data_IF_481294129099
#
_entry.id   IF_481294129099
#
_cell.length_a   1.000
_cell.length_b   1.000
_cell.length_c   1.000
_cell.angle_alpha   90.00
_cell.angle_beta   90.00
_cell.angle_gamma   90.00
#
_symmetry.space_group_name_H-M   'P 1'
#
loop_
_entity.id
_entity.type
_entity.pdbx_description
1 polymer ?
#
# COMPACT_ATOMS: atom_id res chain seq x y z
N UNK A 1 20.58 0.55 0.23
CA UNK A 1 19.81 1.54 0.01
C UNK A 1 19.08 1.60 -1.53
N UNK A 2 18.25 0.81 -1.41
CA UNK A 2 17.88 -0.07 -2.82
C UNK A 2 16.88 0.58 -2.91
N UNK A 3 15.87 1.12 -2.13
CA UNK A 3 14.66 2.16 -2.28
C UNK A 3 14.98 3.03 -3.29
N UNK A 4 15.94 4.15 -2.31
CA UNK A 4 16.23 5.33 -3.36
C UNK A 4 16.92 5.38 -4.69
N UNK A 5 17.81 3.76 -4.68
CA UNK A 5 18.24 3.91 -6.68
C UNK A 5 17.24 3.33 -7.24
N UNK A 6 16.02 2.56 -6.50
CA UNK A 6 14.89 2.24 -7.49
C UNK A 6 14.11 3.53 -7.93
N UNK A 7 14.09 4.69 -7.22
CA UNK A 7 13.95 5.90 -7.13
C UNK A 7 14.39 6.78 -8.58
N UNK A 8 15.97 6.62 -8.27
CA UNK A 8 16.64 7.44 -9.06
C UNK A 8 16.25 6.95 -10.08
N UNK A 9 16.77 5.52 -10.45
CA UNK A 9 16.33 4.49 -11.87
C UNK A 9 15.02 4.94 -12.31
N UNK A 10 13.78 5.20 -11.74
CA UNK A 10 12.39 5.28 -12.28
C UNK A 10 12.60 6.67 -12.52
N UNK A 11 13.39 7.53 -12.03
CA UNK A 11 13.06 9.16 -12.80
C UNK A 11 13.82 9.00 -13.86
N UNK A 12 14.95 8.90 -14.27
CA UNK A 12 15.39 8.55 -15.12
C UNK A 12 14.71 8.20 -16.10
N UNK A 13 14.70 7.00 -16.10
CA UNK A 13 13.62 6.38 -16.96
C UNK A 13 12.22 7.33 -17.41
N UNK A 14 12.32 7.80 -16.54
CA UNK A 14 10.93 8.84 -17.02
C UNK A 14 9.64 8.32 -17.02
N UNK A 15 9.22 7.16 -15.54
CA UNK A 15 8.07 6.76 -15.53
C UNK A 15 6.92 7.89 -14.71
N UNK A 16 5.55 7.20 -15.44
CA UNK A 16 4.61 8.23 -15.36
C UNK A 16 4.22 8.47 -13.90
N UNK A 17 4.22 6.88 -13.19
CA UNK A 17 3.42 6.54 -12.13
C UNK A 17 4.74 5.42 -11.56
N UNK A 18 4.87 5.74 -10.29
CA UNK A 18 5.76 4.81 -9.28
C UNK A 18 5.00 4.34 -8.10
N UNK A 19 4.52 2.61 -8.32
CA UNK A 19 3.65 1.93 -7.20
C UNK A 19 4.78 1.54 -6.13
N UNK A 20 3.78 1.89 -5.15
CA UNK A 20 4.89 1.57 -4.23
C UNK A 20 4.06 0.84 -2.64
N UNK A 21 4.16 -0.81 -2.73
CA UNK A 21 3.21 -1.39 -1.90
C UNK A 21 4.12 -2.06 -1.03
N UNK A 22 5.02 -1.10 -0.30
CA UNK A 22 6.56 -1.26 1.00
C UNK A 22 6.04 -0.22 1.52
N UNK A 23 6.23 -0.48 2.31
CA UNK A 23 6.54 0.26 3.91
C UNK A 23 7.39 0.11 5.00
N UNK A 24 7.09 0.81 6.13
CA UNK A 24 7.89 0.46 7.49
C UNK A 24 9.59 1.45 7.47
N UNK A 25 9.04 2.45 7.02
CA UNK A 25 10.03 3.19 6.93
C UNK A 25 10.15 4.59 8.22
N UNK A 26 10.81 5.12 8.81
CA UNK A 26 10.81 5.91 9.53
C UNK A 26 9.42 6.88 9.41
N UNK A 27 9.64 7.65 10.90
CA UNK A 27 8.44 8.29 11.13
C UNK A 27 8.82 9.97 10.75
N UNK A 28 9.84 9.99 10.27
CA UNK A 28 10.17 11.66 10.06
C UNK A 28 10.85 11.64 8.78
N UNK A 29 9.85 12.44 7.71
CA UNK A 29 10.11 12.54 6.45
C UNK A 29 11.20 12.67 5.79
N UNK A 30 12.45 13.11 6.45
CA UNK A 30 13.64 13.76 6.01
C UNK A 30 14.90 12.23 6.37
N UNK A 31 14.48 11.28 6.76
CA UNK A 31 15.17 10.35 6.82
C UNK A 31 14.43 8.79 6.54
N UNK A 32 13.31 8.54 5.94
CA UNK A 32 12.56 8.16 5.08
C UNK A 32 12.76 7.95 3.73
N UNK A 33 13.22 6.98 3.44
CA UNK A 33 13.84 7.00 1.88
C UNK A 33 12.48 6.77 1.00
N UNK A 34 11.37 6.17 1.52
CA UNK A 34 9.80 6.21 0.50
C UNK A 34 9.81 7.94 -0.04
N UNK A 35 10.11 8.78 1.71
CA UNK A 35 9.27 10.08 1.58
C UNK A 35 10.12 10.69 0.40
N UNK A 36 11.88 10.81 0.83
CA UNK A 36 12.64 11.33 0.18
C UNK A 36 12.39 11.48 -1.46
N UNK A 37 12.77 9.70 -2.12
CA UNK A 37 12.24 9.60 -3.40
C UNK A 37 10.98 9.90 -3.97
N UNK A 38 9.86 9.97 -2.75
CA UNK A 38 8.57 10.61 -3.42
C UNK A 38 8.29 11.74 -4.03
N UNK A 39 9.46 12.69 -3.32
CA UNK A 39 9.53 14.12 -3.20
C UNK A 39 10.38 14.43 -4.09
N UNK A 40 11.59 13.95 -4.97
CA UNK A 40 12.23 13.80 -6.08
C UNK A 40 11.20 13.58 -7.17
N UNK A 41 10.90 12.73 -7.20
CA UNK A 41 9.63 12.16 -8.36
C UNK A 41 8.70 13.20 -8.80
N UNK A 42 8.11 13.66 -7.92
CA UNK A 42 6.82 14.47 -8.04
C UNK A 42 7.80 15.96 -8.68
N UNK A 43 8.79 16.37 -8.48
CA UNK A 43 9.54 17.38 -9.18
C UNK A 43 9.92 17.30 -10.82
N UNK A 44 9.68 15.88 -11.12
CA UNK A 44 9.51 15.60 -12.25
C UNK A 44 8.12 15.14 -12.80
N UNK A 45 7.53 15.33 -12.08
CA UNK A 45 5.94 15.05 -12.30
C UNK A 45 5.23 14.02 -12.32
N UNK A 46 6.19 13.31 -11.28
CA UNK A 46 5.97 11.39 -11.65
C UNK A 46 5.12 11.39 -10.54
N UNK A 47 3.77 10.89 -10.34
CA UNK A 47 3.32 10.41 -8.63
C UNK A 47 3.42 9.30 -8.24
N UNK A 48 3.76 8.94 -6.74
CA UNK A 48 4.13 7.98 -6.04
C UNK A 48 2.72 7.68 -5.04
N UNK A 49 2.59 6.50 -5.57
CA UNK A 49 1.19 6.27 -4.93
C UNK A 49 1.68 4.73 -4.10
N UNK A 50 1.61 5.06 -2.72
CA UNK A 50 2.20 3.66 -1.60
C UNK A 50 0.65 3.44 -0.82
N UNK A 51 0.95 2.24 -0.51
CA UNK A 51 0.14 1.48 0.53
C UNK A 51 -0.14 1.87 1.89
N UNK A 52 -1.11 2.23 2.71
CA UNK A 52 -1.34 2.61 3.71
C UNK A 52 -0.52 1.52 5.30
N UNK A 53 -0.08 0.25 5.01
CA UNK A 53 0.41 -0.45 5.78
C UNK A 53 -0.90 -1.47 6.38
N UNK A 54 -0.79 -2.49 6.90
CA UNK A 54 -1.72 -3.65 7.18
C UNK A 54 -1.29 -3.76 8.93
N UNK A 55 -1.24 -2.27 9.44
CA UNK A 55 -1.08 -2.61 11.22
C UNK A 55 -2.39 -2.15 11.75
N UNK A 56 -3.43 -1.99 11.15
CA UNK A 56 -4.42 -1.59 11.86
C UNK A 56 -4.77 -2.46 12.99
N UNK A 57 -6.20 -2.60 13.24
CA UNK A 57 -7.17 -1.23 13.07
C UNK A 57 -6.59 0.05 13.82
N UNK A 58 -5.68 -0.24 15.11
CA UNK A 58 -5.57 0.82 16.02
C UNK A 58 -5.53 2.00 15.50
N UNK A 59 -5.82 3.30 15.83
CA UNK A 59 -5.25 4.97 15.59
C UNK A 59 -3.83 5.13 15.27
N UNK A 60 -3.42 5.68 14.20
CA UNK A 60 -2.35 6.31 14.20
C UNK A 60 -1.29 4.98 13.72
N UNK A 61 -1.55 4.13 12.77
CA UNK A 61 -0.72 2.93 12.22
C UNK A 61 -0.61 3.41 10.94
N UNK A 62 -1.03 4.17 10.67
CA UNK A 62 -0.72 4.69 9.04
C UNK A 62 0.63 4.84 8.92
N UNK A 63 1.17 4.26 7.82
CA UNK A 63 2.76 4.63 7.33
C UNK A 63 2.60 5.78 5.73
N UNK A 64 3.81 5.94 5.54
CA UNK A 64 3.78 6.41 3.84
C UNK A 64 3.11 7.66 4.05
N UNK A 65 3.03 8.62 5.15
CA UNK A 65 2.32 9.78 5.02
C UNK A 65 3.07 11.04 4.80
N UNK A 66 3.70 10.71 3.98
CA UNK A 66 4.61 12.00 3.49
C UNK A 66 3.73 12.47 2.44
N UNK A 67 3.83 14.19 2.84
CA UNK A 67 2.56 14.93 1.61
C UNK A 67 3.77 14.94 0.14
N UNK A 68 2.74 14.43 -0.92
CA UNK A 68 3.26 14.49 -2.23
C UNK A 68 2.88 13.06 -2.87
N UNK A 69 2.81 12.05 -1.94
CA UNK A 69 2.58 10.69 -1.82
C UNK A 69 0.73 10.23 -1.55
N UNK A 70 0.66 10.00 -2.85
CA UNK A 70 -1.06 9.16 -2.71
C UNK A 70 -1.08 7.72 -1.79
N UNK A 71 -1.36 7.92 -0.39
CA UNK A 71 -1.44 6.54 0.75
C UNK A 71 -2.73 6.10 0.14
N UNK A 72 -2.95 4.88 -0.05
CA UNK A 72 -3.81 4.07 -0.43
C UNK A 72 -4.29 2.78 1.10
N UNK A 73 -5.25 3.15 1.60
CA UNK A 73 -6.63 2.32 2.29
C UNK A 73 -6.55 1.12 1.81
N UNK A 74 -6.67 -0.60 2.40
CA UNK A 74 -7.78 -1.62 1.89
C UNK A 74 -8.82 -1.60 2.11
N UNK A 75 -9.83 -1.73 1.26
CA UNK A 75 -11.10 -1.63 1.44
C UNK A 75 -11.42 -3.27 0.84
N UNK A 76 -12.56 -4.26 1.10
CA UNK A 76 -13.26 -5.39 0.59
C UNK A 76 -13.99 -4.84 -0.44
N UNK A 77 -14.56 -5.97 -1.51
CA UNK A 77 -15.19 -5.56 -2.83
C UNK A 77 -16.32 -6.58 -2.05
N UNK A 78 -17.42 -6.60 -3.12
CA UNK A 78 -18.57 -7.38 -2.87
C UNK A 78 -18.56 -8.70 -3.45
N UNK A 79 -17.05 -9.19 -3.92
CA UNK A 79 -16.92 -10.31 -4.36
C UNK A 79 -16.02 -10.67 -2.92
N UNK A 80 -16.94 -12.36 -2.46
CA UNK A 80 -16.39 -13.25 -1.74
C UNK A 80 -15.48 -14.62 -2.06
N UNK A 81 -14.99 -15.13 -2.15
CA UNK A 81 -14.26 -16.36 -2.45
C UNK A 81 -15.04 -17.74 -1.07
N UNK A 82 -15.80 -18.41 -1.64
CA UNK A 82 -16.23 -19.71 -0.54
C UNK A 82 -15.44 -20.60 -0.65
N UNK A 83 -14.80 -21.69 0.32
CA UNK A 83 -14.67 -22.79 0.75
C UNK A 83 -15.71 -23.33 1.61
N UNK A 84 -15.66 -24.63 0.92
CA UNK A 84 -16.88 -25.57 1.61
C UNK A 84 -15.97 -26.86 2.92
N UNK A 85 -15.73 -26.78 4.01
CA UNK A 85 -15.12 -27.44 4.76
C UNK A 85 -16.46 -28.85 4.89
N UNK A 86 -16.29 -30.26 5.10
CA UNK A 86 -17.31 -30.96 5.09
C UNK A 86 -16.85 -31.80 6.51
N UNK A 87 -17.59 -32.06 7.68
CA UNK A 87 -17.00 -32.28 8.74
C UNK A 87 -17.26 -33.64 8.81
N UNK A 88 -16.49 -35.00 9.65
CA UNK A 88 -17.17 -36.18 9.56
C UNK A 88 -18.40 -36.52 10.30
N UNK A 89 -19.53 -35.47 11.10
CA UNK A 89 -20.52 -35.59 10.95
C UNK A 89 -21.38 -35.57 9.88
N UNK A 90 -20.92 -34.85 8.66
CA UNK A 90 -21.41 -34.95 7.36
C UNK A 90 -22.23 -33.83 7.35
N UNK A 91 -21.69 -32.53 8.12
CA UNK A 91 -22.34 -30.72 8.15
C UNK A 91 -21.03 -30.30 7.53
N UNK A 92 -21.57 -29.34 6.50
CA UNK A 92 -20.88 -28.57 5.90
C UNK A 92 -20.51 -27.19 6.35
N UNK A 93 -19.48 -26.46 6.49
CA UNK A 93 -18.89 -24.77 6.68
C UNK A 93 -18.39 -24.64 5.89
N UNK A 94 -19.10 -23.25 5.69
CA UNK A 94 -18.68 -22.04 4.47
C UNK A 94 -17.66 -21.07 4.99
N UNK A 95 -16.20 -21.53 4.34
CA UNK A 95 -15.06 -20.26 4.86
C UNK A 95 -15.53 -19.38 4.04
N UNK A 96 -15.59 -17.84 3.82
CA UNK A 96 -15.62 -17.33 3.28
C UNK A 96 -14.27 -16.40 3.23
N UNK A 97 -13.15 -16.41 2.19
CA UNK A 97 -12.28 -15.07 1.90
C UNK A 97 -12.59 -14.17 1.36
N UNK A 98 -11.94 -12.57 2.13
CA UNK A 98 -12.68 -11.37 1.31
C UNK A 98 -11.63 -11.53 0.50
N UNK A 99 -12.21 -10.28 -0.93
CA UNK A 99 -11.24 -10.16 -1.01
C UNK A 99 -10.58 -8.13 -1.00
N UNK A 100 -9.63 -8.01 -0.46
CA UNK A 100 -9.01 -6.66 -0.22
C UNK A 100 -8.31 -5.93 -1.49
N UNK A 101 -9.02 -4.89 -2.15
CA UNK A 101 -8.27 -3.70 -3.08
C UNK A 101 -7.84 -2.45 -2.15
N UNK A 102 -6.96 -2.04 -2.87
CA UNK A 102 -6.49 -0.55 -2.71
C UNK A 102 -7.04 0.62 -2.94
N UNK A 103 -8.02 1.88 -1.51
CA UNK A 103 -8.73 2.23 -1.81
C UNK A 103 -8.15 4.16 -1.44
N UNK A 104 -8.50 5.03 -2.07
CA UNK A 104 -8.07 5.91 -1.46
C UNK A 104 -8.61 6.57 -0.21
N UNK A 105 -7.33 7.28 0.71
CA UNK A 105 -7.89 7.73 1.89
C UNK A 105 -8.26 9.01 1.46
N UNK A 106 -10.00 9.55 1.70
CA UNK A 106 -10.25 10.85 1.62
C UNK A 106 -10.04 11.15 3.16
N UNK A 107 -9.11 12.22 3.14
CA UNK A 107 -9.48 13.63 4.31
C UNK A 107 -10.85 14.03 4.84
#
# INVERSE_FOLDING_TARGET
MDILAAFDAAIHDGVDVISISIGGGDTNYVTDSISIGAFFAMRKRIISVASVGNGGPSLATVTNTAPRIVTVAASTIDRAFKSTVQLGSGKNIFVSFIVSLYTYLKN
#
